data_IF_380638913573
#
_entry.id   IF_380638913573
#
_cell.length_a   1.000
_cell.length_b   1.000
_cell.length_c   1.000
_cell.angle_alpha   90.00
_cell.angle_beta   90.00
_cell.angle_gamma   90.00
#
_symmetry.space_group_name_H-M   'P 1'
#
loop_
_entity.id
_entity.type
_entity.pdbx_description
1 polymer ?
#
# COMPACT_ATOMS: atom_id res chain seq x y z
N UNK A 1 14.84 -8.78 -22.27
CA UNK A 1 14.10 -7.71 -21.09
C UNK A 1 14.87 -6.61 -21.71
N UNK A 2 14.30 -5.40 -22.43
CA UNK A 2 14.69 -4.34 -22.95
C UNK A 2 14.96 -3.06 -21.98
N UNK A 3 15.55 -1.90 -22.63
CA UNK A 3 15.42 -0.48 -21.64
C UNK A 3 13.93 -0.02 -20.85
N UNK A 4 13.31 0.07 -22.03
CA UNK A 4 11.99 0.41 -21.74
C UNK A 4 11.23 -0.29 -20.46
N UNK A 5 11.18 -1.78 -20.42
CA UNK A 5 11.12 -2.95 -19.53
C UNK A 5 11.23 -2.52 -18.29
N UNK A 6 12.84 -2.65 -18.26
CA UNK A 6 13.52 -2.16 -16.71
C UNK A 6 13.06 -0.91 -16.24
N UNK A 7 12.64 -0.01 -16.99
CA UNK A 7 12.08 1.38 -16.33
C UNK A 7 11.23 1.42 -15.98
N UNK A 8 10.22 0.62 -16.97
CA UNK A 8 8.58 0.35 -16.55
C UNK A 8 8.72 -0.33 -15.35
N UNK A 9 9.37 -1.85 -15.40
CA UNK A 9 9.67 -2.58 -13.78
C UNK A 9 9.86 -1.48 -12.34
N UNK A 10 10.79 -0.44 -12.79
CA UNK A 10 11.29 0.92 -11.56
C UNK A 10 9.95 2.07 -11.63
N UNK A 11 9.07 1.84 -12.31
CA UNK A 11 7.96 2.99 -12.38
C UNK A 11 6.93 2.32 -11.56
N UNK A 12 6.12 0.58 -12.11
CA UNK A 12 5.36 -0.07 -10.79
C UNK A 12 5.94 -0.51 -9.88
N UNK A 13 6.97 -0.61 -9.64
CA UNK A 13 7.94 -0.84 -7.82
C UNK A 13 7.58 0.16 -6.84
N UNK A 14 8.08 1.09 -7.75
CA UNK A 14 7.62 2.92 -6.97
C UNK A 14 6.15 3.12 -7.04
N UNK A 15 5.15 2.61 -7.29
CA UNK A 15 3.87 2.60 -7.11
C UNK A 15 3.25 1.73 -6.24
N UNK A 16 3.77 0.56 -6.08
CA UNK A 16 3.75 -0.04 -5.03
C UNK A 16 4.21 0.34 -3.96
N UNK A 17 5.23 0.84 -3.63
CA UNK A 17 5.64 1.32 -2.32
C UNK A 17 5.13 2.31 -1.82
N UNK A 18 4.79 3.67 -3.16
CA UNK A 18 3.91 4.88 -2.69
C UNK A 18 2.66 4.56 -1.80
N UNK A 19 2.16 3.36 -2.46
CA UNK A 19 0.85 2.88 -2.07
C UNK A 19 0.78 2.17 -0.76
N UNK A 20 1.94 1.56 -0.23
CA UNK A 20 2.33 0.94 1.19
C UNK A 20 2.51 2.13 1.72
N UNK A 21 3.38 3.22 1.47
CA UNK A 21 3.36 4.33 2.21
C UNK A 21 2.02 5.39 2.63
N UNK A 22 1.44 5.06 1.87
CA UNK A 22 -0.11 6.16 1.70
C UNK A 22 -1.10 5.17 2.86
N UNK A 23 -1.31 3.50 2.66
CA UNK A 23 -1.93 3.15 3.96
C UNK A 23 -1.21 3.20 5.66
N UNK A 24 0.28 3.17 5.36
CA UNK A 24 0.95 3.24 6.64
C UNK A 24 0.95 4.36 7.23
N UNK A 25 0.97 5.83 6.99
CA UNK A 25 0.59 6.23 7.36
C UNK A 25 -0.61 7.47 6.77
N UNK A 26 -1.85 6.47 6.28
CA UNK A 26 -3.44 7.13 6.31
C UNK A 26 -3.06 8.35 5.22
N UNK A 27 -2.05 8.11 4.39
CA UNK A 27 -2.24 9.72 2.78
C UNK A 27 -3.65 8.84 2.06
N UNK A 28 -4.75 9.01 2.25
CA UNK A 28 -5.41 8.53 1.25
C UNK A 28 -5.04 9.09 -0.56
N UNK A 29 -4.09 10.34 -0.48
CA UNK A 29 -3.96 10.89 -1.66
C UNK A 29 -3.21 9.80 -2.01
N UNK A 30 -2.01 9.60 -1.57
CA UNK A 30 -0.87 8.47 -1.79
C UNK A 30 -1.50 7.07 -2.40
N UNK A 31 -3.27 7.02 -1.55
CA UNK A 31 -3.41 5.56 -1.74
C UNK A 31 -3.86 5.31 -3.27
N UNK A 32 -4.65 6.61 -3.58
CA UNK A 32 -5.54 7.26 -4.64
C UNK A 32 -4.22 7.14 -6.13
N UNK A 33 -3.55 7.67 -5.80
CA UNK A 33 -2.29 8.04 -6.87
C UNK A 33 -1.77 6.90 -7.38
N UNK A 34 -1.95 5.47 -6.55
CA UNK A 34 -1.66 4.10 -6.92
C UNK A 34 -2.20 3.89 -8.00
N UNK A 35 -4.11 4.39 -8.54
CA UNK A 35 -4.48 3.80 -9.19
C UNK A 35 -5.26 4.82 -10.35
N UNK A 36 -5.44 4.10 -11.26
CA UNK A 36 -6.33 4.69 -12.63
C UNK A 36 -7.87 5.53 -12.13
N UNK A 37 -8.31 6.16 -12.08
CA UNK A 37 -9.61 6.78 -11.61
C UNK A 37 -10.60 5.45 -12.04
N UNK A 38 -10.60 5.32 -12.81
CA UNK A 38 -11.45 3.66 -13.12
C UNK A 38 -10.85 2.57 -12.68
N UNK A 39 -9.92 2.58 -12.15
CA UNK A 39 -9.33 1.04 -11.76
C UNK A 39 -10.03 0.42 -10.58
N UNK A 40 -10.44 -1.35 -10.91
CA UNK A 40 -11.54 -1.88 -9.75
C UNK A 40 -10.70 -2.68 -9.38
N UNK A 41 -11.07 -2.60 -8.29
CA UNK A 41 -10.91 -3.53 -6.42
C UNK A 41 -11.53 -4.61 -6.23
N UNK A 42 -10.72 -6.02 -5.99
CA UNK A 42 -11.85 -6.86 -5.37
C UNK A 42 -10.67 -7.57 -4.45
N UNK A 43 -10.75 -7.07 -3.63
CA UNK A 43 -10.74 -7.89 -1.96
C UNK A 43 -11.65 -8.98 -1.68
N UNK A 44 -11.75 -9.42 -0.85
CA UNK A 44 -12.65 -10.34 -0.27
C UNK A 44 -13.70 -9.67 0.28
N UNK A 45 -15.35 -10.40 -0.11
CA UNK A 45 -16.59 -9.53 -0.44
C UNK A 45 -16.63 -8.97 1.18
N UNK A 46 -16.55 -9.32 1.99
CA UNK A 46 -16.52 -8.67 3.72
C UNK A 46 -15.62 -7.71 3.81
N UNK A 47 -14.86 -7.41 2.43
CA UNK A 47 -13.84 -6.27 2.88
C UNK A 47 -14.71 -4.71 1.50
N UNK A 48 -14.17 -5.18 0.24
CA UNK A 48 -14.71 -4.02 -0.75
C UNK A 48 -14.08 -5.00 -1.96
N UNK A 49 -15.39 -4.72 -3.00
CA UNK A 49 -15.90 -5.03 -4.50
C UNK A 49 -15.93 -3.81 -5.18
N UNK A 50 -15.39 -3.29 -5.98
CA UNK A 50 -16.06 -2.46 -6.59
C UNK A 50 -15.58 -0.75 -7.05
N UNK A 51 -15.68 -0.32 -7.58
CA UNK A 51 -14.72 1.19 -7.77
C UNK A 51 -13.27 1.30 -7.06
N UNK A 52 -12.80 2.25 -7.02
CA UNK A 52 -11.55 3.47 -6.65
C UNK A 52 -12.11 4.17 -5.63
N UNK A 53 -13.03 4.91 -5.66
CA UNK A 53 -13.57 5.76 -5.20
C UNK A 53 -14.65 5.24 -3.63
N UNK A 54 -15.38 4.06 -3.98
CA UNK A 54 -15.45 2.98 -2.86
C UNK A 54 -14.13 2.44 -1.74
N UNK A 55 -13.25 2.14 -2.66
CA UNK A 55 -12.23 1.55 -1.71
C UNK A 55 -11.67 2.26 -1.28
N UNK A 56 -10.98 3.67 -1.45
CA UNK A 56 -10.68 4.90 -0.51
C UNK A 56 -11.71 5.34 0.29
N UNK A 57 -12.71 5.07 -0.15
CA UNK A 57 -13.76 5.57 1.38
C UNK A 57 -13.52 4.38 1.94
N UNK A 58 -13.73 3.41 2.23
CA UNK A 58 -13.45 2.21 2.90
C UNK A 58 -12.63 2.25 3.77
N UNK A 59 -11.35 2.33 2.85
CA UNK A 59 -10.02 2.62 3.92
C UNK A 59 -10.02 3.98 4.39
N UNK A 60 -10.58 4.65 4.05
CA UNK A 60 -10.81 6.31 5.01
C UNK A 60 -11.48 5.65 6.07
N UNK A 61 -12.67 4.96 6.59
CA UNK A 61 -13.39 4.67 7.45
C UNK A 61 -12.53 3.71 8.07
N UNK A 62 -11.87 2.72 7.53
CA UNK A 62 -10.94 1.44 8.30
C UNK A 62 -9.64 1.92 9.12
N UNK A 63 -9.36 2.35 8.51
CA UNK A 63 -7.72 3.13 8.94
C UNK A 63 -7.85 3.49 10.25
N UNK A 64 -8.70 4.31 10.75
CA UNK A 64 -8.97 4.63 12.28
C UNK A 64 -8.67 4.01 13.36
N UNK A 65 -9.19 2.58 12.43
CA UNK A 65 -9.53 1.37 13.83
C UNK A 65 -8.33 0.98 13.99
N UNK A 66 -7.03 0.86 13.66
CA UNK A 66 -5.68 0.83 13.47
C UNK A 66 -4.76 1.61 14.19
N UNK A 67 -3.93 1.15 14.85
CA UNK A 67 -3.24 2.37 15.94
C UNK A 67 -1.91 2.62 15.20
N UNK A 68 -1.17 1.13 14.55
CA UNK A 68 -0.51 1.11 13.08
C UNK A 68 -0.48 0.04 12.62
N UNK A 69 0.21 0.60 11.09
CA UNK A 69 -0.24 -0.51 10.23
C UNK A 69 1.25 -0.66 9.28
N UNK A 70 2.08 -1.82 8.85
CA UNK A 70 2.91 -1.98 7.94
C UNK A 70 3.16 -2.63 7.09
N UNK A 71 2.95 -2.32 5.81
CA UNK A 71 2.88 -3.38 4.40
C UNK A 71 4.37 -3.61 4.39
N UNK A 72 4.57 -4.62 3.90
CA UNK A 72 6.00 -4.88 3.94
C UNK A 72 5.92 -6.09 2.42
N UNK A 73 6.28 -5.44 1.10
CA UNK A 73 6.34 -6.26 -0.22
C UNK A 73 7.52 -6.93 -0.26
N UNK A 74 7.10 -8.20 -0.35
CA UNK A 74 8.44 -9.36 -0.92
C UNK A 74 8.39 -9.55 -2.66
N UNK A 75 8.46 -10.53 -2.38
CA UNK A 75 9.03 -10.68 -4.14
C UNK A 75 7.71 -10.62 -5.38
N UNK A 76 8.32 -9.63 -6.23
CA UNK A 76 7.14 -9.19 -7.44
C UNK A 76 7.25 -10.03 -8.57
N UNK A 77 6.46 -10.43 -9.03
CA UNK A 77 7.04 -10.64 -10.67
C UNK A 77 6.28 -9.85 -11.41
N UNK A 78 6.36 -9.69 -12.34
CA UNK A 78 6.21 -8.82 -13.73
C UNK A 78 6.51 -9.28 -14.70
N UNK A 79 5.09 -9.32 -15.48
CA UNK A 79 4.98 -9.91 -16.54
C UNK A 79 4.33 -8.96 -17.65
N UNK A 80 5.19 -8.38 -19.10
CA UNK A 80 4.90 -7.41 -19.43
C UNK A 80 3.58 -8.51 -21.33
N UNK A 81 2.57 -7.82 -21.31
CA UNK A 81 1.43 -7.56 -22.16
C UNK A 81 1.48 -6.88 -22.90
N UNK A 82 2.53 -6.86 -24.11
CA UNK A 82 2.68 -5.26 -24.82
C UNK A 82 3.63 -4.19 -23.86
N UNK A 83 4.02 -3.27 -24.70
CA UNK A 83 4.13 -1.85 -24.32
C UNK A 83 3.72 -1.01 -23.15
N UNK A 84 2.08 -1.51 -22.45
CA UNK A 84 1.34 -0.53 -21.90
C UNK A 84 0.47 -1.06 -20.94
N UNK A 85 0.71 -2.52 -20.82
CA UNK A 85 0.01 -3.54 -19.77
C UNK A 85 1.16 -4.60 -18.99
N UNK A 86 0.99 -4.74 -17.85
CA UNK A 86 1.85 -5.46 -17.12
C UNK A 86 1.00 -6.13 -16.20
N UNK A 87 1.21 -7.54 -15.79
CA UNK A 87 0.51 -7.98 -15.09
C UNK A 87 1.52 -8.60 -13.91
N UNK A 88 0.85 -7.98 -12.34
CA UNK A 88 2.22 -8.06 -11.34
C UNK A 88 1.81 -9.16 -10.01
N UNK A 89 2.44 -10.46 -9.33
CA UNK A 89 2.06 -11.08 -8.49
C UNK A 89 3.09 -9.97 -7.82
N UNK A 90 2.76 -9.81 -6.73
CA UNK A 90 3.43 -8.96 -5.32
C UNK A 90 3.27 -9.67 -4.24
N UNK A 91 4.26 -10.59 -3.39
CA UNK A 91 3.79 -10.88 -1.85
C UNK A 91 4.01 -9.66 -1.28
N UNK A 92 2.90 -9.88 0.12
CA UNK A 92 2.95 -8.99 0.98
C UNK A 92 2.53 -9.79 2.11
N UNK A 93 3.38 -8.86 3.11
CA UNK A 93 3.67 -9.35 4.87
C UNK A 93 2.89 -8.17 5.14
N UNK A 94 1.79 -8.16 6.03
CA UNK A 94 0.97 -6.79 6.71
C UNK A 94 1.29 -7.21 8.03
N UNK A 95 1.52 -6.17 9.08
CA UNK A 95 1.19 -6.11 10.31
C UNK A 95 0.67 -4.75 10.80
N UNK A 96 -0.11 -4.65 11.77
CA UNK A 96 -1.26 -4.27 12.16
C UNK A 96 -1.48 -4.59 13.68
N UNK A 97 -1.76 -3.05 14.37
CA UNK A 97 -2.18 -3.12 15.68
C UNK A 97 -3.80 -2.44 15.82
N UNK A 98 -4.61 -3.63 16.30
CA UNK A 98 -5.62 -2.74 16.66
C UNK A 98 -5.69 -1.91 17.36
N UNK A 99 -6.64 -0.92 17.13
CA UNK A 99 -7.34 0.04 18.36
C UNK A 99 -8.50 -0.67 19.43
N UNK A 100 -8.18 0.89 20.35
CA UNK A 100 -9.85 0.47 21.22
C UNK A 100 -11.27 0.16 20.02
N UNK A 101 -11.35 0.85 19.44
CA UNK A 101 -12.36 0.66 17.79
C UNK A 101 -12.05 -0.48 17.40
N UNK A 102 -11.12 -1.30 17.47
CA UNK A 102 -11.13 -2.70 16.50
C UNK A 102 -11.49 -3.85 17.72
N UNK A 103 -11.78 -4.81 17.14
CA UNK A 103 -12.19 -6.00 17.63
C UNK A 103 -10.94 -6.70 18.44
N UNK A 104 -9.56 -6.50 17.92
CA UNK A 104 -8.56 -6.95 18.35
C UNK A 104 -8.11 -5.94 19.23
N UNK A 105 -8.19 -4.74 20.21
CA UNK A 105 -8.53 -4.33 21.68
C UNK A 105 -6.95 -4.13 21.75
N UNK A 106 -5.81 -3.58 20.46
CA UNK A 106 -4.06 -3.67 21.06
C UNK A 106 -4.06 -5.05 20.69
N UNK A 107 -4.45 -5.81 20.43
CA UNK A 107 -3.77 -7.05 19.69
C UNK A 107 -2.82 -6.46 18.63
N UNK A 108 -2.03 -7.53 18.37
CA UNK A 108 -1.28 -7.34 16.81
C UNK A 108 -1.77 -8.57 15.89
N UNK A 109 -2.11 -8.63 14.83
CA UNK A 109 -2.00 -9.18 13.35
C UNK A 109 -1.37 -9.43 12.54
N UNK A 110 -0.80 -10.17 11.88
CA UNK A 110 0.49 -10.39 11.09
C UNK A 110 -0.31 -11.50 9.60
N UNK A 111 -0.41 -10.65 8.80
CA UNK A 111 -1.33 -11.50 7.92
C UNK A 111 0.03 -11.29 6.40
N UNK A 112 -0.19 -12.65 5.79
CA UNK A 112 0.23 -12.98 4.28
C UNK A 112 -0.61 -12.81 3.50
N UNK A 113 -0.23 -11.86 1.86
CA UNK A 113 -1.15 -11.96 1.17
C UNK A 113 -0.47 -12.17 -0.51
N UNK A 114 -1.33 -11.75 -1.63
CA UNK A 114 -0.94 -11.33 -2.48
C UNK A 114 -1.54 -10.18 -3.35
N UNK A 115 -0.87 -9.58 -3.75
CA UNK A 115 -1.85 -8.46 -4.84
C UNK A 115 -1.31 -9.18 -6.07
N UNK A 116 -2.20 -9.21 -7.35
CA UNK A 116 -2.39 -9.50 -8.33
C UNK A 116 -3.05 -8.47 -9.12
N UNK A 117 -2.53 -7.53 -9.15
CA UNK A 117 -2.82 -6.54 -10.07
C UNK A 117 -2.36 -6.16 -11.81
N UNK A 118 -3.33 -6.04 -12.30
CA UNK A 118 -3.05 -5.39 -13.80
C UNK A 118 -2.82 -3.89 -13.59
N UNK A 119 -1.51 -3.78 -14.36
CA UNK A 119 -1.55 -2.23 -14.51
C UNK A 119 -1.21 -1.71 -15.65
N UNK A 120 -1.26 -0.97 -15.92
CA UNK A 120 -1.66 -0.04 -16.86
C UNK A 120 -0.54 1.55 -17.23
N UNK A 121 0.25 1.48 -18.45
CA UNK A 121 0.31 2.43 -18.93
C UNK A 121 -0.06 3.55 -19.77
N UNK A 122 -0.92 4.26 -19.08
CA UNK A 122 -2.06 5.96 -19.77
C UNK A 122 -1.35 7.02 -19.70
N UNK A 123 -0.91 7.76 -20.95
CA UNK A 123 -0.55 9.07 -21.24
C UNK A 123 1.14 8.81 -20.35
N UNK A 124 1.88 8.01 -20.45
CA UNK A 124 3.25 8.03 -19.59
C UNK A 124 3.25 7.58 -18.55
N UNK A 125 2.47 6.94 -17.94
CA UNK A 125 2.43 7.02 -16.71
C UNK A 125 1.88 5.35 -15.93
N UNK A 126 2.54 4.60 -15.62
CA UNK A 126 2.20 3.26 -14.82
C UNK A 126 1.19 3.44 -14.10
N UNK A 127 -0.09 3.06 -13.69
CA UNK A 127 -0.61 2.87 -12.80
C UNK A 127 -1.44 0.92 -12.68
N UNK A 128 -2.17 1.18 -11.27
CA UNK A 128 -2.95 0.09 -11.19
C UNK A 128 -4.19 0.07 -11.65
N UNK A 129 -4.96 -0.64 -13.01
CA UNK A 129 -5.65 -0.45 -13.34
C UNK A 129 -7.08 -1.41 -12.70
N UNK A 130 -6.42 -2.71 -12.69
CA UNK A 130 -7.17 -3.55 -11.19
C UNK A 130 -6.31 -4.25 -10.19
N UNK A 131 -6.71 -4.63 -9.14
CA UNK A 131 -6.18 -4.83 -7.64
C UNK A 131 -7.07 -6.26 -7.53
N UNK A 132 -6.77 -7.36 -6.87
CA UNK A 132 -6.87 -8.38 -6.47
C UNK A 132 -6.21 -9.30 -5.17
N UNK A 133 -6.88 -8.70 -4.23
CA UNK A 133 -5.83 -9.00 -2.92
C UNK A 133 -6.80 -10.73 -2.61
N UNK A 134 -5.28 -11.37 -2.23
CA UNK A 134 -5.33 -13.14 -2.46
C UNK A 134 -4.73 -13.26 -0.63
N UNK A 135 -5.78 -13.32 0.65
CA UNK A 135 -5.27 -13.20 1.77
C UNK A 135 -4.51 -15.05 1.97
N UNK A 136 -3.57 -15.51 1.99
CA UNK A 136 -2.77 -16.81 2.14
C UNK A 136 -3.19 -17.61 4.39
N UNK A 137 -2.61 -16.45 4.86
CA UNK A 137 -2.99 -16.69 6.13
C UNK A 137 -2.23 -15.28 6.86
N UNK A 138 -3.38 -15.78 8.30
CA UNK A 138 -3.18 -14.98 9.27
C UNK A 138 -2.39 -15.58 10.71
N UNK A 139 -2.30 -14.64 11.47
CA UNK A 139 -2.09 -15.32 12.96
C UNK A 139 -2.13 -13.99 13.57
N UNK A 140 -2.40 -14.14 14.78
CA UNK A 140 -2.83 -12.95 15.91
C UNK A 140 -1.69 -13.43 17.08
N UNK A 141 -1.20 -12.07 18.07
CA UNK A 141 -0.37 -12.06 18.56
C UNK A 141 -0.25 -11.10 20.05
N UNK A 142 0.11 -11.32 21.25
CA UNK A 142 -0.54 -10.67 22.28
C UNK A 142 0.21 -9.30 22.07
N UNK A 143 -0.11 -8.14 22.91
CA UNK A 143 0.40 -6.59 22.23
C UNK A 143 1.82 -6.77 23.64
N UNK A 144 1.76 -7.43 24.96
CA UNK A 144 3.11 -7.21 25.36
C UNK A 144 4.41 -7.59 24.66
N UNK A 145 5.32 -6.56 24.90
CA UNK A 145 6.93 -7.28 24.53
C UNK A 145 7.33 -6.06 24.75
N UNK A 146 8.96 -6.10 24.55
CA UNK A 146 9.83 -5.44 25.43
C UNK A 146 10.19 -4.28 24.86
N UNK A 147 9.48 -3.70 23.81
CA UNK A 147 9.32 -2.12 23.71
C UNK A 147 8.58 -1.50 24.89
N UNK A 148 7.43 -2.50 25.57
CA UNK A 148 6.55 -1.74 26.99
C UNK A 148 7.55 -1.31 27.85
N UNK A 149 8.83 -1.29 27.97
CA UNK A 149 9.98 -1.00 28.68
C UNK A 149 10.51 0.45 27.91
N UNK A 150 10.35 0.71 26.76
CA UNK A 150 10.59 1.77 26.23
C UNK A 150 10.29 2.05 24.95
N UNK A 151 8.98 3.19 25.87
CA UNK A 151 8.14 3.85 25.22
C UNK A 151 8.46 5.05 23.96
N UNK A 152 9.76 5.48 24.43
CA UNK A 152 10.45 6.60 23.37
C UNK A 152 10.70 5.36 22.27
N UNK A 153 11.05 4.23 22.16
CA UNK A 153 11.04 3.45 21.13
C UNK A 153 10.32 2.95 20.06
N UNK A 154 8.73 3.11 20.77
CA UNK A 154 7.78 2.80 20.20
C UNK A 154 6.93 3.78 19.43
N UNK A 155 7.47 4.75 18.49
CA UNK A 155 7.34 5.85 18.78
C UNK A 155 6.97 6.10 17.13
N UNK A 156 6.17 5.04 16.25
CA UNK A 156 5.67 5.43 15.12
C UNK A 156 4.57 6.46 15.06
N UNK A 157 4.47 7.59 14.56
CA UNK A 157 3.85 8.68 14.63
C UNK A 157 2.75 8.82 12.89
N UNK A 158 1.98 8.05 12.93
CA UNK A 158 1.26 7.80 11.81
C UNK A 158 0.59 9.21 12.06
N UNK A 159 0.55 9.87 10.06
CA UNK A 159 -0.03 10.79 9.72
C UNK A 159 0.62 11.57 10.42
N UNK A 160 1.46 11.88 10.86
CA UNK A 160 2.41 13.54 11.19
C UNK A 160 3.12 14.02 10.38
N UNK A 161 3.64 13.35 9.33
CA UNK A 161 4.50 14.04 8.78
C UNK A 161 5.88 14.25 8.36
N UNK A 162 5.94 13.49 10.23
CA UNK A 162 7.40 14.06 10.97
C UNK A 162 8.28 13.68 10.09
N UNK A 163 8.41 12.53 9.42
CA UNK A 163 9.32 11.49 8.93
C UNK A 163 10.01 12.76 7.86
N UNK A 164 11.79 12.53 8.37
CA UNK A 164 12.87 13.39 7.89
C UNK A 164 12.27 12.85 6.14
N UNK A 165 12.59 12.05 5.88
CA UNK A 165 12.20 11.43 4.14
C UNK A 165 10.70 11.76 3.46
N UNK A 166 9.88 12.81 4.43
CA UNK A 166 8.75 13.43 3.60
C UNK A 166 9.34 14.86 3.35
N UNK A 167 10.51 15.26 3.85
CA UNK A 167 11.36 17.00 3.20
C UNK A 167 11.26 16.88 2.18
N UNK A 168 11.03 17.29 0.90
CA UNK A 168 10.80 17.51 -0.44
C UNK A 168 12.36 17.80 -0.38
N UNK A 169 13.10 16.95 -1.08
CA UNK A 169 15.17 17.22 -1.09
C UNK A 169 14.43 16.60 -2.79
N UNK A 170 14.54 17.23 -3.16
CA UNK A 170 13.63 17.00 -4.84
C UNK A 170 12.54 16.09 -5.18
N UNK A 171 12.23 16.53 -6.35
CA UNK A 171 10.47 15.98 -6.43
C UNK A 171 10.29 14.18 -6.34
N UNK A 172 9.09 14.20 -5.39
CA UNK A 172 9.40 12.76 -5.25
C UNK A 172 8.50 12.13 -6.44
N UNK A 173 8.40 12.39 -7.57
CA UNK A 173 8.08 12.30 -8.68
C UNK A 173 8.81 12.47 -10.03
N UNK A 174 10.32 12.72 -9.41
CA UNK A 174 11.54 12.79 -10.57
C UNK A 174 10.96 14.85 -11.27
N UNK A 175 9.68 15.14 -11.35
CA UNK A 175 9.36 16.56 -12.52
C UNK A 175 8.59 17.51 -11.09
N UNK A 176 9.22 18.53 -11.32
CA UNK A 176 8.91 20.03 -11.02
C UNK A 176 7.35 19.74 -11.62
N UNK A 177 6.63 19.96 -10.78
CA UNK A 177 5.00 20.36 -11.03
C UNK A 177 5.52 22.02 -11.47
N UNK A 178 5.24 22.98 -12.51
CA UNK A 178 5.62 23.76 -13.22
C UNK A 178 5.62 25.32 -12.79
N UNK A 179 6.18 26.05 -12.79
CA UNK A 179 5.92 27.50 -12.89
C UNK A 179 4.76 27.47 -14.10
#
# INVERSE_FOLDING_TARGET
>A
MTLEELKARAEIHDVLLRYCRGLDRVDMSLVRGAFHMDAYIQFPESLHKGSLDGFVKFLADEMPRFVRTMHFLGNSLIEFDGPDIAYVETYLQADHQGSELHHWKGEYVKLWARYFDRFERRDGVWLIAKRQLMVDWMYRYPASGWFDDHPDASVSHRGKGTDPVLRKVAGFDGKPTGL
#
